data_IF_474011177938
#
_entry.id   IF_474011177938
#
_cell.length_a   1.000
_cell.length_b   1.000
_cell.length_c   1.000
_cell.angle_alpha   90.00
_cell.angle_beta   90.00
_cell.angle_gamma   90.00
#
_symmetry.space_group_name_H-M   'P 1'
#
loop_
_entity.id
_entity.type
_entity.pdbx_description
1 polymer ?
#
# COMPACT_ATOMS: atom_id res chain seq x y z
N UNK A 1 -51.28 -18.89 45.45
CA UNK A 1 -50.16 -19.02 44.50
C UNK A 1 -50.25 -18.19 43.44
N UNK A 2 -49.17 -17.11 43.23
CA UNK A 2 -49.30 -16.05 41.54
C UNK A 2 -48.13 -16.95 40.94
N UNK A 3 -48.63 -17.38 39.75
CA UNK A 3 -46.79 -18.01 38.67
C UNK A 3 -46.90 -16.81 38.25
N UNK A 4 -45.40 -16.32 37.77
CA UNK A 4 -45.19 -15.40 37.24
C UNK A 4 -44.65 -16.40 35.83
N UNK A 5 -45.21 -15.91 35.01
CA UNK A 5 -44.44 -16.30 33.43
C UNK A 5 -43.01 -15.44 32.73
N UNK A 6 -42.23 -16.10 32.38
CA UNK A 6 -40.92 -15.29 31.66
C UNK A 6 -41.19 -15.24 30.34
N UNK A 7 -41.45 -14.43 29.18
CA UNK A 7 -41.36 -14.73 28.25
C UNK A 7 -39.99 -14.05 27.67
N UNK A 8 -38.89 -14.94 27.03
CA UNK A 8 -37.64 -14.60 26.45
C UNK A 8 -37.99 -13.91 25.47
N UNK A 9 -37.97 -12.79 25.30
CA UNK A 9 -37.80 -12.05 23.82
C UNK A 9 -35.93 -12.43 23.41
N UNK A 10 -35.99 -13.53 22.43
CA UNK A 10 -34.63 -13.59 21.57
C UNK A 10 -34.91 -11.73 19.99
N UNK A 11 -34.01 -11.25 20.34
CA UNK A 11 -34.05 -10.27 19.41
C UNK A 11 -32.76 -11.06 18.13
N UNK A 12 -33.25 -11.57 17.48
CA UNK A 12 -32.21 -12.34 16.11
C UNK A 12 -32.04 -10.89 15.41
N UNK A 13 -30.68 -10.12 15.49
CA UNK A 13 -30.32 -9.39 14.52
C UNK A 13 -29.71 -10.03 13.03
N UNK A 14 -30.92 -9.84 12.02
CA UNK A 14 -30.29 -10.10 11.14
C UNK A 14 -29.64 -8.54 10.17
N UNK A 15 -28.14 -8.88 10.02
CA UNK A 15 -27.52 -7.61 9.38
C UNK A 15 -27.81 -7.48 7.84
N UNK A 16 -28.23 -6.23 7.16
CA UNK A 16 -28.35 -5.81 5.76
C UNK A 16 -27.07 -6.13 5.19
N UNK A 17 -26.58 -7.25 4.80
CA UNK A 17 -25.65 -7.09 4.07
C UNK A 17 -25.82 -6.42 2.60
N UNK A 18 -25.98 -5.04 2.23
CA UNK A 18 -26.36 -4.60 0.97
C UNK A 18 -25.13 -4.66 -0.01
N UNK A 19 -24.75 -5.69 -0.78
CA UNK A 19 -23.65 -6.36 -1.82
C UNK A 19 -23.05 -4.98 -2.47
N UNK A 20 -22.55 -3.83 -1.82
CA UNK A 20 -22.11 -3.57 -2.99
C UNK A 20 -20.75 -4.17 -3.44
N UNK A 21 -20.65 -5.09 -4.85
CA UNK A 21 -19.42 -5.42 -5.54
C UNK A 21 -18.76 -4.48 -5.73
N UNK A 22 -17.82 -3.67 -4.95
CA UNK A 22 -16.72 -2.95 -5.19
C UNK A 22 -15.67 -3.12 -6.73
N UNK A 23 -16.27 -2.94 -8.08
CA UNK A 23 -15.23 -3.37 -8.46
C UNK A 23 -13.70 -3.18 -8.71
N UNK A 24 -12.69 -3.39 -7.47
CA UNK A 24 -11.59 -3.46 -8.02
C UNK A 24 -10.89 -3.37 -9.12
N UNK A 25 -11.07 -3.31 -10.40
CA UNK A 25 -10.29 -3.46 -11.45
C UNK A 25 -8.74 -2.99 -11.25
N UNK A 26 -8.16 -3.38 -11.41
CA UNK A 26 -6.27 -3.24 -11.29
C UNK A 26 -6.18 -1.91 -12.17
N UNK A 27 -6.87 -2.10 -13.37
CA UNK A 27 -6.47 -1.29 -15.04
C UNK A 27 -7.18 -0.08 -14.61
N UNK A 28 -8.20 0.33 -13.77
CA UNK A 28 -9.01 0.91 -14.03
C UNK A 28 -8.52 2.87 -12.78
N UNK A 29 -8.80 3.47 -13.60
CA UNK A 29 -7.79 4.81 -13.40
C UNK A 29 -6.34 4.76 -13.27
N UNK A 30 -5.55 3.78 -13.27
CA UNK A 30 -4.18 3.20 -12.84
C UNK A 30 -3.10 4.66 -13.57
N UNK A 31 -2.64 5.27 -13.08
CA UNK A 31 -1.77 6.33 -13.89
C UNK A 31 -0.28 5.06 -14.61
N UNK A 32 -0.32 5.20 -15.78
CA UNK A 32 0.69 4.05 -16.53
C UNK A 32 1.74 4.63 -16.88
N UNK A 33 2.88 3.86 -16.52
CA UNK A 33 4.50 4.29 -17.06
C UNK A 33 4.34 5.78 -18.29
N UNK A 34 4.72 6.50 -17.84
CA UNK A 34 5.21 7.50 -18.74
C UNK A 34 6.78 7.17 -18.77
N UNK A 35 7.55 6.94 -19.88
CA UNK A 35 8.83 6.77 -20.24
C UNK A 35 9.47 8.48 -19.88
N UNK A 36 8.88 9.16 -19.57
CA UNK A 36 9.38 10.67 -18.66
C UNK A 36 10.28 10.09 -17.60
N UNK A 37 11.46 9.86 -18.16
CA UNK A 37 12.62 10.10 -17.20
C UNK A 37 12.98 11.80 -16.72
N UNK A 38 12.14 12.10 -15.95
CA UNK A 38 12.97 13.80 -15.21
C UNK A 38 13.65 13.42 -14.18
N UNK A 39 15.00 13.66 -15.73
CA UNK A 39 16.04 13.62 -14.75
C UNK A 39 16.74 14.69 -14.27
N UNK A 40 15.58 15.11 -13.21
CA UNK A 40 16.06 16.56 -12.25
C UNK A 40 16.35 16.28 -10.77
N UNK A 41 17.32 15.74 -10.18
CA UNK A 41 18.08 16.19 -9.16
C UNK A 41 16.98 15.39 -7.65
N UNK A 42 17.92 15.58 -6.81
CA UNK A 42 17.45 15.02 -5.20
C UNK A 42 15.52 15.77 -5.90
N UNK A 43 14.67 15.37 -4.62
CA UNK A 43 13.37 15.67 -4.72
C UNK A 43 12.82 16.98 -5.20
N UNK A 44 13.12 17.66 -6.29
CA UNK A 44 13.08 19.12 -7.00
C UNK A 44 11.48 19.00 -6.98
N UNK A 45 10.85 19.44 -6.11
CA UNK A 45 9.06 19.75 -5.97
C UNK A 45 9.70 21.36 -6.82
N UNK A 46 9.01 21.46 -8.08
CA UNK A 46 8.69 22.21 -9.14
C UNK A 46 7.52 22.86 -9.01
N UNK A 47 7.58 24.56 -8.39
CA UNK A 47 6.17 25.57 -8.23
C UNK A 47 6.51 25.80 -9.47
N UNK A 48 5.74 25.84 -10.29
CA UNK A 48 5.64 26.47 -12.14
C UNK A 48 5.19 27.89 -11.90
N UNK A 49 4.98 28.43 -10.12
CA UNK A 49 4.96 30.24 -10.50
C UNK A 49 6.09 30.41 -10.02
N UNK A 50 7.09 29.92 -9.40
CA UNK A 50 8.30 30.35 -8.67
C UNK A 50 9.54 29.07 -8.94
N UNK A 51 10.36 29.16 -9.57
CA UNK A 51 11.50 28.34 -10.02
C UNK A 51 12.65 28.86 -9.07
N UNK A 52 12.30 29.17 -7.92
CA UNK A 52 13.39 29.28 -6.54
C UNK A 52 13.13 29.09 -5.76
N UNK A 53 13.33 27.32 -5.01
CA UNK A 53 13.64 27.11 -4.12
C UNK A 53 11.79 26.23 -3.24
N UNK A 54 11.85 24.98 -3.57
CA UNK A 54 11.19 24.10 -2.43
C UNK A 54 12.56 23.67 -1.66
N UNK A 55 12.87 24.07 -0.63
CA UNK A 55 13.61 24.15 0.65
C UNK A 55 12.90 23.56 1.32
N UNK A 56 12.66 22.14 1.57
CA UNK A 56 11.89 21.32 2.55
C UNK A 56 13.00 20.31 2.70
N UNK A 57 13.26 19.72 3.71
CA UNK A 57 13.58 18.51 4.08
C UNK A 57 12.71 17.58 3.93
N UNK A 58 12.84 16.49 3.63
CA UNK A 58 11.60 15.11 3.37
C UNK A 58 11.18 14.56 4.58
N UNK A 59 10.09 14.86 5.14
CA UNK A 59 9.36 14.19 6.33
C UNK A 59 10.31 12.83 7.04
N UNK A 60 10.31 11.65 5.97
CA UNK A 60 10.51 10.56 5.95
C UNK A 60 11.12 10.76 4.42
N UNK A 61 12.41 9.69 4.99
CA UNK A 61 12.85 8.71 3.58
C UNK A 61 13.52 7.35 3.73
N UNK A 62 12.81 6.11 3.06
CA UNK A 62 13.71 4.99 3.72
C UNK A 62 13.94 4.65 2.34
N UNK A 63 15.36 4.22 1.96
CA UNK A 63 15.99 4.40 0.50
C UNK A 63 16.45 2.03 0.38
N UNK A 64 15.44 2.09 1.19
CA UNK A 64 15.85 0.35 1.60
C UNK A 64 16.61 -0.23 1.61
N UNK A 65 18.22 0.08 1.60
CA UNK A 65 19.39 -0.51 1.72
C UNK A 65 20.19 -1.52 2.87
N UNK A 66 19.07 -1.12 3.75
CA UNK A 66 19.04 -2.44 4.87
C UNK A 66 18.56 -3.75 4.38
N UNK A 67 18.18 -4.28 5.67
CA UNK A 67 17.26 -5.94 5.79
C UNK A 67 15.72 -5.29 5.40
N UNK A 68 14.54 -5.38 4.86
CA UNK A 68 13.34 -5.24 3.93
C UNK A 68 12.80 -5.94 4.51
N UNK A 69 12.73 -8.04 4.98
CA UNK A 69 11.84 -8.21 5.59
C UNK A 69 10.73 -7.56 6.57
N UNK A 70 9.88 -8.62 7.01
CA UNK A 70 8.46 -8.10 7.44
C UNK A 70 9.04 -7.69 8.87
N UNK A 71 10.18 -8.47 9.62
CA UNK A 71 10.55 -8.08 10.90
C UNK A 71 11.37 -6.57 10.89
N UNK A 72 11.97 -6.61 9.84
CA UNK A 72 12.70 -5.21 9.79
C UNK A 72 11.84 -3.87 9.81
N UNK A 73 11.22 -4.58 8.20
CA UNK A 73 10.28 -3.44 8.22
C UNK A 73 9.17 -2.87 9.51
N UNK A 74 8.83 -3.73 10.22
CA UNK A 74 8.32 -3.32 11.84
C UNK A 74 9.47 -2.46 12.67
N UNK A 75 10.12 -3.24 12.56
CA UNK A 75 11.68 -2.69 13.03
C UNK A 75 11.91 -1.11 13.14
N UNK A 76 11.62 -0.86 11.40
CA UNK A 76 11.22 0.63 11.11
C UNK A 76 10.20 1.80 11.63
N UNK A 77 8.66 1.15 12.19
CA UNK A 77 8.22 1.67 12.61
C UNK A 77 7.06 1.17 11.14
N UNK A 78 7.05 0.85 9.86
CA UNK A 78 5.86 0.21 9.41
C UNK A 78 5.49 -0.56 10.24
N UNK A 79 3.58 -0.07 9.44
CA UNK A 79 2.51 -1.58 10.18
C UNK A 79 2.23 -2.00 8.85
N UNK A 80 2.22 -3.40 8.87
CA UNK A 80 1.73 -4.51 7.94
C UNK A 80 0.47 -5.06 8.02
N UNK A 81 -0.50 -4.92 7.36
CA UNK A 81 -1.70 -5.53 7.10
C UNK A 81 -1.97 -6.56 6.10
N UNK A 82 -2.97 -7.44 6.23
CA UNK A 82 -3.11 -8.47 5.40
C UNK A 82 -4.67 -8.59 5.29
N UNK A 83 -5.49 -8.43 4.05
CA UNK A 83 -6.91 -8.81 4.02
C UNK A 83 -7.42 -9.15 2.66
N UNK A 84 -6.13 -9.68 1.71
CA UNK A 84 -6.75 -10.65 0.72
C UNK A 84 -6.97 -12.25 1.15
N UNK A 85 -7.00 -12.78 0.49
CA UNK A 85 -7.98 -14.72 0.27
C UNK A 85 -7.09 -15.23 1.11
N UNK A 86 -7.11 -16.45 1.18
CA UNK A 86 -6.00 -17.42 1.97
C UNK A 86 -4.65 -16.84 2.20
N UNK A 87 -3.62 -16.91 3.22
CA UNK A 87 -2.09 -16.56 2.90
C UNK A 87 -1.63 -17.86 2.68
N UNK A 88 -0.51 -17.42 1.50
CA UNK A 88 0.38 -18.08 0.59
C UNK A 88 1.41 -18.84 1.53
N UNK A 89 2.46 -19.08 0.73
CA UNK A 89 3.91 -19.46 1.36
C UNK A 89 4.67 -18.44 1.42
N UNK A 90 4.92 -17.30 0.81
CA UNK A 90 5.56 -16.30 0.59
C UNK A 90 4.77 -15.13 2.03
N UNK A 91 5.69 -14.42 2.34
CA UNK A 91 5.40 -12.94 3.70
C UNK A 91 4.92 -11.83 2.48
N UNK A 92 4.25 -11.50 3.09
CA UNK A 92 3.12 -10.31 2.44
C UNK A 92 4.18 -9.03 2.02
N UNK A 93 5.53 -8.85 2.94
CA UNK A 93 6.27 -7.83 1.90
C UNK A 93 7.85 -8.35 2.46
N UNK A 94 8.78 -8.83 1.68
CA UNK A 94 9.92 -9.21 1.93
C UNK A 94 10.84 -8.59 1.73
N UNK A 95 12.37 -8.50 1.48
CA UNK A 95 13.30 -8.59 1.24
C UNK A 95 13.42 -8.76 -0.60
N UNK A 96 13.95 -8.02 -1.32
CA UNK A 96 14.47 -8.03 -2.39
C UNK A 96 14.92 -9.41 -2.93
N UNK A 97 15.05 -9.73 -4.20
CA UNK A 97 15.42 -10.88 -4.72
C UNK A 97 16.30 -10.22 -5.95
N UNK A 98 17.08 -10.50 -5.54
CA UNK A 98 18.45 -9.97 -7.19
C UNK A 98 18.51 -10.74 -8.09
N UNK A 99 18.08 -12.57 -8.24
CA UNK A 99 18.20 -13.20 -8.86
C UNK A 99 16.58 -13.37 -10.04
N UNK A 100 15.59 -12.05 -9.41
CA UNK A 100 14.32 -11.90 -10.27
C UNK A 100 14.91 -10.43 -10.79
N UNK A 101 15.20 -9.22 -10.13
CA UNK A 101 16.01 -8.46 -10.33
C UNK A 101 16.17 -7.63 -9.59
N UNK A 102 17.37 -6.72 -10.18
CA UNK A 102 18.32 -5.38 -8.61
C UNK A 102 17.66 -4.23 -8.66
N UNK A 103 17.58 -3.54 -7.44
CA UNK A 103 16.99 -2.28 -7.14
C UNK A 103 17.46 -1.22 -8.09
N UNK A 104 16.85 0.25 -7.59
CA UNK A 104 17.29 1.22 -8.59
C UNK A 104 18.80 1.68 -8.23
N UNK A 105 18.25 1.89 -7.34
CA UNK A 105 20.12 2.18 -6.33
C UNK A 105 20.07 1.35 -4.93
N UNK A 106 21.53 1.47 -4.72
CA UNK A 106 21.95 0.90 -3.42
C UNK A 106 21.90 -0.59 -3.70
N UNK A 107 22.51 -1.09 -2.85
CA UNK A 107 22.53 -3.08 -2.85
C UNK A 107 21.37 -3.15 -3.87
N UNK A 108 21.79 -4.30 -4.46
CA UNK A 108 21.34 -5.15 -5.74
C UNK A 108 19.78 -5.82 -4.85
N UNK A 109 20.12 -5.85 -3.46
CA UNK A 109 18.78 -6.40 -2.75
C UNK A 109 17.37 -5.26 -2.22
N UNK A 110 17.96 -3.55 -2.07
CA UNK A 110 17.82 -2.90 -1.56
C UNK A 110 16.55 -2.07 -2.14
N UNK A 111 15.38 -2.95 -1.97
CA UNK A 111 14.00 -3.05 -2.47
C UNK A 111 13.39 -3.69 -1.35
N UNK A 112 12.00 -3.47 -1.08
CA UNK A 112 10.96 -4.33 -0.72
C UNK A 112 10.04 -5.26 -1.63
N UNK A 113 9.70 -6.38 -1.85
CA UNK A 113 8.75 -6.85 -2.43
C UNK A 113 7.79 -7.58 -1.98
N UNK A 114 6.45 -7.44 -2.23
CA UNK A 114 5.59 -8.59 -2.71
C UNK A 114 5.29 -9.26 -4.16
N UNK A 115 4.44 -10.56 -3.89
CA UNK A 115 4.02 -10.94 -5.17
C UNK A 115 3.02 -12.51 -4.83
N UNK A 116 2.70 -12.57 -5.98
CA UNK A 116 1.61 -13.40 -6.01
C UNK A 116 1.20 -14.69 -5.04
N UNK A 117 2.97 -15.00 -4.40
CA UNK A 117 2.48 -16.24 -3.36
C UNK A 117 2.60 -15.84 -2.20
N UNK A 118 1.66 -14.41 -1.83
CA UNK A 118 1.34 -13.67 -0.55
C UNK A 118 -0.18 -14.67 -0.16
N UNK A 119 -0.76 -14.80 -1.44
CA UNK A 119 -1.92 -15.68 -1.58
C UNK A 119 -2.12 -17.07 -2.26
N UNK A 120 -3.43 -17.50 -1.84
CA UNK A 120 -3.66 -18.99 -2.89
C UNK A 120 -4.25 -19.34 -3.60
N UNK A 121 -3.51 -19.76 -5.22
CA UNK A 121 -4.95 -19.55 -6.14
C UNK A 121 -4.90 -18.82 -7.07
N UNK A 122 -6.40 -18.39 -7.61
CA UNK A 122 -6.95 -17.07 -8.29
C UNK A 122 -7.24 -15.89 -6.84
N UNK A 123 -7.15 -15.81 -6.04
CA UNK A 123 -7.41 -15.02 -4.95
C UNK A 123 -7.00 -13.33 -5.11
N UNK A 124 -7.76 -12.52 -5.03
CA UNK A 124 -6.55 -11.20 -5.00
C UNK A 124 -6.04 -10.59 -3.74
N UNK A 125 -5.24 -10.43 -4.16
CA UNK A 125 -3.97 -9.63 -3.39
C UNK A 125 -4.36 -7.94 -2.49
N UNK A 126 -4.56 -8.41 -1.30
CA UNK A 126 -4.90 -6.99 -0.64
C UNK A 126 -3.71 -6.91 0.73
N UNK A 127 -2.28 -6.61 0.33
CA UNK A 127 -1.30 -6.19 1.23
C UNK A 127 -1.16 -5.02 1.60
N UNK A 128 -0.99 -4.50 2.51
CA UNK A 128 -0.73 -3.01 3.03
C UNK A 128 0.70 -3.10 3.75
N UNK A 129 1.47 -2.10 3.59
CA UNK A 129 2.88 -1.52 4.18
C UNK A 129 2.77 0.04 4.09
N UNK A 130 1.90 0.26 5.62
CA UNK A 130 1.54 2.01 6.21
C UNK A 130 3.07 2.59 6.51
N UNK A 131 3.37 3.69 5.84
CA UNK A 131 4.69 4.43 7.03
C UNK A 131 4.71 4.51 7.95
N UNK A 132 5.57 4.83 9.19
CA UNK A 132 5.19 5.32 10.15
C UNK A 132 4.86 6.75 10.27
N UNK A 133 3.75 6.99 11.48
CA UNK A 133 2.83 8.07 11.35
C UNK A 133 3.73 9.67 11.10
N UNK A 134 3.03 10.19 10.46
CA UNK A 134 3.62 11.49 9.52
C UNK A 134 2.35 12.29 9.85
N UNK A 135 3.52 14.21 10.05
CA UNK A 135 2.38 15.12 10.03
C UNK A 135 2.50 16.04 8.67
N UNK A 136 1.75 14.99 8.06
CA UNK A 136 1.51 15.42 6.19
C UNK A 136 0.40 16.50 6.16
N UNK A 137 0.74 17.50 5.55
CA UNK A 137 -0.54 18.95 5.32
C UNK A 137 -0.80 18.39 3.70
N UNK A 138 -1.73 19.11 2.98
CA UNK A 138 -2.20 19.78 1.92
C UNK A 138 -1.07 20.11 1.54
N UNK A 139 -0.92 19.71 0.09
CA UNK A 139 0.50 20.27 -0.49
C UNK A 139 2.12 19.44 -0.63
N UNK A 140 1.74 18.53 0.37
CA UNK A 140 3.13 17.48 0.89
C UNK A 140 2.93 16.46 -0.69
N UNK A 141 4.02 15.82 -1.06
CA UNK A 141 4.44 14.98 -1.88
C UNK A 141 5.08 13.79 -1.55
N UNK A 142 4.27 13.03 -2.79
CA UNK A 142 5.05 10.89 -2.45
C UNK A 142 6.17 11.16 -3.42
N UNK A 143 6.75 10.24 -3.68
CA UNK A 143 8.17 9.96 -4.66
C UNK A 143 8.35 8.81 -4.02
N UNK A 144 8.33 7.53 -4.97
CA UNK A 144 8.75 6.05 -4.81
C UNK A 144 8.75 5.68 -6.34
N UNK A 145 9.83 4.32 -6.38
CA UNK A 145 9.82 3.55 -7.59
C UNK A 145 8.92 2.68 -7.37
N UNK A 146 8.70 1.79 -8.33
CA UNK A 146 8.00 0.48 -8.61
C UNK A 146 8.51 -0.04 -9.78
N UNK A 147 8.48 -1.74 -9.41
CA UNK A 147 9.17 -2.25 -11.08
C UNK A 147 8.45 -3.27 -10.63
N UNK A 148 8.29 -4.11 -12.12
CA UNK A 148 7.51 -5.72 -12.35
C UNK A 148 8.43 -6.40 -13.12
N UNK A 149 8.82 -7.62 -13.16
CA UNK A 149 8.91 -8.49 -14.35
C UNK A 149 8.33 -8.06 -15.89
N UNK A 150 9.24 -8.07 -16.58
CA UNK A 150 8.72 -8.34 -18.22
C UNK A 150 7.78 -9.22 -18.32
N UNK A 151 6.91 -8.97 -19.03
CA UNK A 151 6.01 -10.23 -19.53
C UNK A 151 5.08 -10.57 -18.15
N UNK A 152 4.98 -10.01 -16.67
CA UNK A 152 4.32 -10.88 -15.88
C UNK A 152 2.76 -11.13 -16.40
N UNK A 153 2.31 -12.29 -16.20
CA UNK A 153 0.96 -12.36 -16.64
C UNK A 153 -0.34 -11.98 -15.64
N UNK A 154 0.04 -12.00 -14.70
CA UNK A 154 -0.69 -11.09 -13.19
C UNK A 154 -0.22 -9.63 -13.20
N UNK A 155 -1.03 -8.54 -13.01
CA UNK A 155 -1.09 -7.77 -13.03
C UNK A 155 -0.26 -7.03 -11.19
N UNK A 156 0.30 -6.44 -11.44
CA UNK A 156 1.04 -5.55 -10.60
C UNK A 156 0.43 -4.20 -10.27
N UNK A 157 -0.41 -4.05 -9.52
CA UNK A 157 -1.21 -3.18 -8.99
C UNK A 157 -0.97 -2.59 -7.86
N UNK A 158 -0.57 -1.45 -7.26
CA UNK A 158 -0.74 -0.66 -6.09
C UNK A 158 -1.55 0.59 -6.10
N UNK A 159 -1.90 0.58 -4.83
CA UNK A 159 -2.91 1.83 -4.52
C UNK A 159 -1.81 3.10 -3.50
N UNK A 160 -1.37 4.31 -3.57
CA UNK A 160 -0.80 5.09 -2.58
C UNK A 160 -2.53 6.02 -2.54
N UNK A 161 -1.81 5.85 -0.54
CA UNK A 161 -3.53 6.70 -0.03
C UNK A 161 -2.38 7.36 1.10
N UNK A 162 -3.98 8.05 1.97
CA UNK A 162 -2.96 8.92 3.00
C UNK A 162 -4.63 8.69 3.91
N UNK A 163 -4.53 8.79 5.32
CA UNK A 163 -5.34 8.71 6.02
C UNK A 163 -5.07 9.98 7.10
N UNK A 164 -6.07 11.03 6.94
CA UNK A 164 -6.27 12.10 8.15
C UNK A 164 -6.53 12.05 9.15
N UNK A 165 -7.18 11.14 9.32
CA UNK A 165 -7.35 10.81 11.07
C UNK A 165 -6.22 10.32 11.76
N UNK A 166 -5.27 9.67 11.22
CA UNK A 166 -3.33 8.94 11.38
C UNK A 166 -4.31 8.15 12.01
N UNK A 167 -5.13 7.38 11.14
CA UNK A 167 -5.38 5.70 11.52
C UNK A 167 -4.87 5.00 10.69
N UNK A 168 -3.98 3.31 10.80
CA UNK A 168 -3.33 2.90 10.06
C UNK A 168 -4.28 1.89 9.70
N UNK A 169 -5.26 1.34 10.00
CA UNK A 169 -5.79 -0.29 9.93
C UNK A 169 -6.31 0.48 8.54
N UNK A 170 -6.50 -0.57 7.49
CA UNK A 170 -7.09 -0.98 6.31
C UNK A 170 -8.69 -0.67 6.06
N UNK A 171 -9.41 -0.63 7.42
CA UNK A 171 -10.26 -1.30 7.41
C UNK A 171 -11.14 0.50 7.87
N UNK A 172 -10.66 1.15 7.92
CA UNK A 172 -11.02 2.64 8.25
C UNK A 172 -11.47 3.56 7.24
N UNK A 173 -12.46 3.95 7.52
CA UNK A 173 -13.42 4.73 6.17
C UNK A 173 -12.94 6.22 5.78
N UNK A 174 -11.73 6.40 6.29
CA UNK A 174 -11.06 7.95 5.84
C UNK A 174 -9.58 7.91 4.74
N UNK A 175 -9.31 6.58 4.92
CA UNK A 175 -8.68 6.57 3.14
C UNK A 175 -8.72 7.46 2.35
N UNK A 176 -7.74 8.42 1.67
CA UNK A 176 -7.93 9.47 0.57
C UNK A 176 -7.31 8.83 -0.18
N UNK A 177 -7.49 8.18 -1.75
CA UNK A 177 -6.28 7.95 -2.33
C UNK A 177 -5.88 8.83 -3.65
N UNK A 178 -4.78 8.47 -3.30
CA UNK A 178 -3.47 9.62 -4.04
C UNK A 178 -3.43 9.06 -5.76
N UNK A 179 -3.44 7.46 -5.75
CA UNK A 179 -3.62 7.24 -7.07
C UNK A 179 -3.40 5.53 -6.91
N UNK A 180 -3.35 5.09 -8.03
CA UNK A 180 -3.81 3.31 -8.52
C UNK A 180 -2.16 3.81 -9.73
N UNK A 181 -1.43 2.65 -9.84
CA UNK A 181 -0.24 1.94 -10.73
C UNK A 181 -0.35 0.92 -11.01
N UNK A 182 0.16 0.71 -11.73
CA UNK A 182 0.37 -0.49 -12.61
C UNK A 182 1.15 -0.76 -13.63
N UNK A 183 2.17 -1.84 -12.98
CA UNK A 183 3.02 -2.24 -13.95
C UNK A 183 2.66 -3.61 -14.33
N UNK A 184 3.26 -3.89 -15.46
CA UNK A 184 2.67 -5.48 -16.17
C UNK A 184 4.48 -5.57 -17.35
#
# INVERSE_FOLDING_TARGET
>A
MKRLNYILLAVLSFGIFLGFSVNDNPTNGARQYSNESSVSQEPVVTDNNNPSVVSGFPYYTDDFDGANDTTSLIGRGYEIYRRGGPPGVAAIWFQGNPTVFVAFNGPDSGYVASNFQSTTGANNIDNWLVLPPLNVVSGDSIFFRERSVAQNPFPDSMRVMYNPTGSSLPEDANWVELGRFLIQ
#
